data_IF_948211711253
#
_entry.id   IF_948211711253
#
_cell.length_a   1.000
_cell.length_b   1.000
_cell.length_c   1.000
_cell.angle_alpha   90.00
_cell.angle_beta   90.00
_cell.angle_gamma   90.00
#
_symmetry.space_group_name_H-M   'P 1'
#
loop_
_entity.id
_entity.type
_entity.pdbx_description
1 polymer ?
#
# COMPACT_ATOMS: atom_id res chain seq x y z
N UNK A 1 7.10 8.58 -17.14
CA UNK A 1 8.40 7.96 -17.86
C UNK A 1 8.02 7.78 -19.11
N UNK A 2 8.91 8.79 -19.78
CA UNK A 2 9.22 9.46 -21.20
C UNK A 2 9.91 8.55 -21.87
N UNK A 3 9.01 7.70 -23.15
CA UNK A 3 9.83 7.13 -24.08
C UNK A 3 10.24 7.82 -25.25
N UNK A 4 11.09 7.31 -26.23
CA UNK A 4 12.21 8.40 -27.07
C UNK A 4 11.27 9.07 -27.60
N UNK A 5 9.99 8.72 -28.40
CA UNK A 5 9.02 9.23 -28.93
C UNK A 5 8.21 10.40 -28.59
N UNK A 6 8.63 10.89 -26.77
CA UNK A 6 7.86 11.58 -26.80
C UNK A 6 6.56 11.51 -26.53
N UNK A 7 6.00 10.37 -26.14
CA UNK A 7 4.74 9.89 -25.91
C UNK A 7 4.65 9.74 -24.28
N UNK A 8 3.92 10.40 -23.50
CA UNK A 8 3.85 10.50 -22.33
C UNK A 8 2.66 8.48 -22.03
N UNK A 9 3.38 7.84 -21.72
CA UNK A 9 2.88 6.34 -21.57
C UNK A 9 1.57 6.37 -20.52
N UNK A 10 1.56 7.19 -19.43
CA UNK A 10 0.37 7.11 -18.91
C UNK A 10 -0.16 7.85 -18.00
N UNK A 11 -1.46 8.64 -17.68
CA UNK A 11 -1.73 9.80 -17.74
C UNK A 11 -1.59 9.96 -15.88
N UNK A 12 -1.56 11.10 -15.36
CA UNK A 12 -2.13 11.88 -14.09
C UNK A 12 -2.69 10.13 -12.83
N UNK A 13 -3.45 10.23 -13.53
CA UNK A 13 -4.75 9.79 -13.48
C UNK A 13 -4.60 7.75 -12.96
N UNK A 14 -4.07 7.17 -14.66
CA UNK A 14 -3.54 5.86 -14.45
C UNK A 14 -2.24 5.56 -14.35
N UNK A 15 -1.09 6.07 -13.97
CA UNK A 15 -0.16 6.38 -13.58
C UNK A 15 0.20 6.67 -12.50
N UNK A 16 -0.56 7.60 -11.88
CA UNK A 16 -0.34 8.26 -10.40
C UNK A 16 -1.20 8.01 -9.35
N UNK A 17 -2.44 8.15 -9.89
CA UNK A 17 -3.75 8.07 -8.57
C UNK A 17 -4.33 6.76 -8.44
N UNK A 18 -4.27 5.88 -9.81
CA UNK A 18 -4.27 4.87 -9.53
C UNK A 18 -3.27 3.82 -8.40
N UNK A 19 -2.49 3.82 -8.99
CA UNK A 19 -0.87 3.11 -8.16
C UNK A 19 -1.10 3.62 -6.94
N UNK A 20 -1.03 5.13 -6.48
CA UNK A 20 -1.38 5.25 -5.22
C UNK A 20 -2.25 4.69 -4.66
N UNK A 21 -3.93 4.95 -4.63
CA UNK A 21 -4.49 4.49 -4.52
C UNK A 21 -4.98 2.79 -3.80
N UNK A 22 -4.20 2.03 -5.31
CA UNK A 22 -4.15 0.34 -4.70
C UNK A 22 -3.73 0.02 -3.58
N UNK A 23 -2.22 1.03 -3.77
CA UNK A 23 -1.06 0.97 -2.11
C UNK A 23 -1.70 1.01 -0.81
N UNK A 24 -2.36 2.26 -1.00
CA UNK A 24 -3.13 2.71 0.18
C UNK A 24 -3.75 1.88 0.58
N UNK A 25 -5.24 1.50 -0.03
CA UNK A 25 -6.55 0.99 -0.06
C UNK A 25 -5.76 -0.61 0.08
N UNK A 26 -4.60 -0.97 0.80
CA UNK A 26 -3.90 -2.36 0.22
C UNK A 26 -4.43 -3.17 1.55
N UNK A 27 -4.10 -4.57 1.64
CA UNK A 27 -4.21 -5.47 2.89
C UNK A 27 -4.67 -4.99 4.41
N UNK A 28 -3.13 -4.27 4.10
CA UNK A 28 -3.07 -3.27 5.51
C UNK A 28 -4.48 -3.04 6.25
N UNK A 29 -4.93 -1.72 5.48
CA UNK A 29 -6.29 -1.38 5.84
C UNK A 29 -7.63 -2.12 5.97
N UNK A 30 -7.69 -2.93 5.22
CA UNK A 30 -8.90 -3.94 5.16
C UNK A 30 -8.59 -5.45 6.42
N UNK A 31 -7.35 -5.33 6.51
CA UNK A 31 -7.61 -6.57 7.73
C UNK A 31 -6.73 -5.83 9.36
N UNK A 32 -5.57 -4.90 9.25
CA UNK A 32 -5.57 -4.52 10.57
C UNK A 32 -6.40 -3.26 10.71
N UNK A 33 -6.92 -2.74 10.19
CA UNK A 33 -7.54 -1.03 10.70
C UNK A 33 -8.64 -1.17 11.82
N UNK A 34 -9.44 -2.34 11.48
CA UNK A 34 -10.45 -3.16 12.21
C UNK A 34 -10.20 -3.44 13.44
N UNK A 35 -8.87 -4.16 13.66
CA UNK A 35 -8.28 -4.69 14.76
C UNK A 35 -7.48 -3.64 15.63
N UNK A 36 -6.79 -2.30 15.38
CA UNK A 36 -6.27 -1.76 15.71
C UNK A 36 -7.50 -0.42 16.38
N UNK A 37 -8.48 -0.41 15.75
CA UNK A 37 -9.61 0.47 16.12
C UNK A 37 -10.10 -0.40 17.39
N UNK A 38 -10.29 -1.68 17.03
CA UNK A 38 -10.92 -2.31 18.55
C UNK A 38 -9.95 -2.96 19.32
N UNK A 39 -8.85 -2.36 19.26
CA UNK A 39 -7.49 -2.33 20.58
C UNK A 39 -7.44 -1.36 20.87
N UNK A 40 -7.22 -0.03 20.13
CA UNK A 40 -6.65 0.88 20.87
C UNK A 40 -8.04 2.00 21.56
N UNK A 41 -8.84 1.79 20.76
CA UNK A 41 -10.17 2.56 20.52
C UNK A 41 -9.97 3.90 19.67
N UNK A 42 -11.04 4.27 19.28
CA UNK A 42 -11.39 5.16 18.56
C UNK A 42 -11.13 6.46 18.50
N UNK A 43 -10.91 6.90 19.61
CA UNK A 43 -10.01 8.79 19.69
C UNK A 43 -8.42 8.36 19.27
N UNK A 44 -7.91 7.38 20.39
CA UNK A 44 -6.66 6.59 20.18
C UNK A 44 -6.14 6.51 18.64
N UNK A 45 -6.97 5.87 18.15
CA UNK A 45 -6.69 5.49 16.71
C UNK A 45 -6.85 6.55 15.47
N UNK A 46 -7.81 7.79 16.03
CA UNK A 46 -7.62 9.08 14.83
C UNK A 46 -6.78 9.72 15.29
N UNK A 47 -5.80 9.54 16.59
CA UNK A 47 -5.13 10.69 17.03
C UNK A 47 -3.60 10.09 16.23
N UNK A 48 -3.50 8.25 16.15
CA UNK A 48 -2.25 8.08 15.67
C UNK A 48 -2.54 8.65 14.34
N UNK A 49 -3.20 8.25 13.18
CA UNK A 49 -3.74 8.06 12.11
C UNK A 49 -3.08 9.78 11.87
N UNK A 50 -3.61 10.62 12.67
CA UNK A 50 -3.33 12.23 12.43
C UNK A 50 -2.07 12.02 12.60
N UNK A 51 -1.13 11.84 13.29
CA UNK A 51 0.68 11.64 13.57
C UNK A 51 1.11 10.83 12.13
N UNK A 52 0.84 10.18 12.01
CA UNK A 52 1.50 9.93 10.99
C UNK A 52 1.38 10.17 9.76
N UNK A 53 0.06 10.44 9.37
CA UNK A 53 -0.67 11.35 8.59
C UNK A 53 0.14 13.04 8.27
N UNK A 54 0.22 13.26 9.60
CA UNK A 54 1.50 14.88 9.71
C UNK A 54 2.98 14.37 9.47
N UNK A 55 3.53 12.95 9.81
CA UNK A 55 4.81 13.04 9.80
C UNK A 55 4.54 12.18 7.74
N UNK A 56 3.81 11.89 7.23
CA UNK A 56 3.86 12.02 5.78
C UNK A 56 4.46 12.73 5.10
N UNK A 57 3.00 13.49 5.61
CA UNK A 57 2.96 15.66 5.14
C UNK A 57 4.26 16.08 4.97
N UNK A 58 4.86 16.30 6.21
CA UNK A 58 6.34 16.65 6.61
C UNK A 58 7.40 15.93 5.45
N UNK A 59 7.46 14.77 5.38
CA UNK A 59 8.33 14.12 4.36
C UNK A 59 8.11 14.38 2.95
N UNK A 60 6.73 14.16 2.80
CA UNK A 60 6.44 14.59 1.12
C UNK A 60 6.55 16.00 0.66
N UNK A 61 6.77 16.99 2.02
CA UNK A 61 6.73 18.53 1.39
C UNK A 61 8.17 18.27 1.50
N UNK A 62 8.81 18.17 2.04
CA UNK A 62 10.64 17.70 2.08
C UNK A 62 11.03 17.17 0.78
N UNK A 63 10.71 16.69 0.31
CA UNK A 63 11.04 15.90 -0.89
C UNK A 63 10.25 16.29 -2.06
N UNK A 64 9.18 17.19 -2.01
CA UNK A 64 8.74 18.37 -3.02
C UNK A 64 9.81 19.36 -3.22
N UNK A 65 10.55 19.68 -2.24
CA UNK A 65 11.07 20.84 -2.37
C UNK A 65 12.40 20.23 -2.78
N UNK A 66 13.36 19.02 -2.54
CA UNK A 66 13.95 18.82 -3.25
C UNK A 66 13.79 18.47 -4.75
N UNK A 67 13.12 18.14 -5.35
CA UNK A 67 12.67 17.69 -6.44
C UNK A 67 12.23 18.99 -7.66
N UNK A 68 12.12 19.85 -6.97
CA UNK A 68 11.87 21.07 -7.50
C UNK A 68 13.23 21.97 -7.73
N UNK A 69 14.23 21.70 -6.72
CA UNK A 69 15.53 21.85 -7.07
C UNK A 69 16.74 21.16 -7.49
N UNK A 70 16.40 19.94 -7.65
CA UNK A 70 17.51 19.11 -8.65
C UNK A 70 16.37 18.71 -9.45
N UNK A 71 17.70 18.24 -11.02
CA UNK A 71 16.87 17.59 -12.17
C UNK A 71 16.74 16.39 -11.87
N UNK A 72 16.13 15.71 -11.34
CA UNK A 72 15.89 13.92 -10.79
C UNK A 72 15.50 13.75 -12.32
N UNK A 73 16.38 13.02 -12.84
CA UNK A 73 15.92 12.67 -14.42
C UNK A 73 15.46 11.10 -14.50
N UNK A 74 15.92 10.25 -13.55
CA UNK A 74 15.74 8.73 -13.20
C UNK A 74 16.41 8.26 -12.10
N UNK A 75 15.66 7.04 -11.27
CA UNK A 75 16.50 6.68 -10.34
C UNK A 75 15.75 6.51 -8.70
N UNK A 76 14.44 7.36 -8.83
CA UNK A 76 13.70 6.95 -7.97
C UNK A 76 14.36 7.83 -6.29
N UNK A 77 13.52 7.04 -5.75
CA UNK A 77 14.31 7.66 -3.84
C UNK A 77 15.44 7.42 -3.39
N UNK A 78 16.14 6.80 -4.16
CA UNK A 78 17.79 6.18 -4.06
C UNK A 78 18.80 7.41 -4.69
N UNK A 79 17.98 7.95 -5.64
CA UNK A 79 19.35 8.61 -6.66
C UNK A 79 18.76 10.45 -5.50
N UNK A 80 17.37 10.41 -5.48
CA UNK A 80 17.31 11.54 -4.59
C UNK A 80 17.92 11.81 -3.33
N UNK A 81 18.03 10.69 -2.38
CA UNK A 81 18.81 11.16 -1.34
C UNK A 81 20.46 10.91 -1.70
N UNK A 82 21.08 9.96 -2.65
CA UNK A 82 22.55 10.25 -3.27
C UNK A 82 22.83 11.71 -3.45
N UNK A 83 21.80 12.17 -4.24
CA UNK A 83 21.97 13.46 -4.38
C UNK A 83 22.45 14.09 -3.24
N UNK A 84 21.40 14.73 -2.87
CA UNK A 84 21.67 15.53 -1.26
C UNK A 84 22.65 15.55 -0.23
N UNK A 85 23.09 13.94 -0.23
CA UNK A 85 23.67 13.59 0.97
C UNK A 85 24.86 12.71 0.71
N UNK A 86 25.14 12.69 -0.48
CA UNK A 86 26.34 12.14 -0.97
C UNK A 86 26.41 10.43 -1.48
N UNK A 87 27.27 9.95 -2.34
CA UNK A 87 27.29 8.30 -2.72
C UNK A 87 27.44 7.23 -1.72
N UNK A 88 27.93 7.91 -0.65
CA UNK A 88 28.26 6.59 0.61
C UNK A 88 27.25 6.65 1.51
N UNK A 89 26.21 7.28 2.37
CA UNK A 89 25.16 7.55 2.79
C UNK A 89 23.90 7.25 1.75
N UNK A 90 23.94 7.90 0.49
CA UNK A 90 22.79 7.28 -0.30
C UNK A 90 22.79 6.40 -0.53
N UNK A 91 24.39 5.11 -0.37
CA UNK A 91 23.94 3.87 -0.65
C UNK A 91 23.28 3.11 0.81
N UNK A 92 23.95 3.24 1.77
CA UNK A 92 23.55 2.88 2.94
C UNK A 92 22.23 3.24 2.98
N UNK A 93 21.54 4.54 3.01
CA UNK A 93 20.38 4.19 3.14
C UNK A 93 19.15 3.69 1.88
N UNK A 94 19.87 3.20 0.57
CA UNK A 94 19.08 2.58 -0.71
C UNK A 94 19.43 0.86 -0.23
N UNK A 95 20.11 0.47 0.23
CA UNK A 95 19.63 -0.63 0.98
C UNK A 95 19.32 -0.85 2.22
N UNK A 96 18.77 -0.52 3.14
CA UNK A 96 18.34 -0.17 4.21
C UNK A 96 16.20 -0.11 3.49
N UNK A 97 16.69 0.81 2.29
CA UNK A 97 15.06 1.07 1.47
C UNK A 97 14.97 -0.47 1.06
N UNK A 98 15.80 -0.70 0.42
CA UNK A 98 15.38 -1.89 -0.56
C UNK A 98 14.88 -3.43 -0.03
N UNK A 99 15.63 -3.83 1.42
CA UNK A 99 15.43 -4.56 2.40
C UNK A 99 14.08 -4.02 2.78
N UNK A 100 13.53 -3.16 3.58
CA UNK A 100 12.30 -2.55 4.03
C UNK A 100 11.25 -3.16 3.25
N UNK A 101 11.37 -2.73 1.89
CA UNK A 101 10.33 -3.05 0.34
C UNK A 101 10.40 -4.83 0.43
N UNK A 102 11.89 -5.42 0.07
CA UNK A 102 11.45 -7.04 0.67
C UNK A 102 11.01 -7.42 1.24
N UNK A 103 10.66 -7.07 2.71
CA UNK A 103 9.92 -7.43 4.29
C UNK A 103 8.92 -6.67 3.97
N UNK A 104 8.03 -5.97 3.66
CA UNK A 104 6.68 -5.18 3.12
C UNK A 104 6.02 -6.28 1.59
N UNK A 105 6.95 -6.74 1.02
CA UNK A 105 6.42 -7.54 0.19
C UNK A 105 5.68 -8.58 0.50
N UNK A 106 6.60 -9.49 1.64
CA UNK A 106 6.03 -10.26 2.11
C UNK A 106 5.14 -10.52 3.17
N UNK A 107 5.34 -9.71 4.10
CA UNK A 107 4.09 -9.13 5.01
C UNK A 107 2.55 -8.93 3.87
N UNK A 108 2.60 -8.57 2.55
CA UNK A 108 1.60 -8.15 1.95
C UNK A 108 1.42 -9.86 1.40
N UNK A 109 2.41 -10.39 0.94
CA UNK A 109 1.97 -11.67 0.27
C UNK A 109 1.38 -12.91 1.42
N UNK A 110 1.78 -12.69 2.78
CA UNK A 110 1.57 -13.80 3.62
C UNK A 110 -0.18 -13.13 4.11
N UNK A 111 -0.53 -12.19 3.84
CA UNK A 111 -1.32 -11.45 4.39
C UNK A 111 -2.81 -11.74 3.13
N UNK A 112 -1.97 -11.93 1.86
CA UNK A 112 -3.12 -12.44 0.92
C UNK A 112 -3.04 -14.11 1.12
N UNK A 113 -2.19 -14.65 1.47
CA UNK A 113 -1.78 -16.06 1.78
C UNK A 113 -3.18 -16.67 2.84
N UNK A 114 -3.09 -15.68 4.52
CA UNK A 114 -3.95 -15.82 5.35
C UNK A 114 -5.65 -15.71 4.99
N UNK A 115 -6.05 -14.47 3.83
CA UNK A 115 -7.17 -14.09 3.40
C UNK A 115 -8.08 -15.38 2.76
N UNK A 116 -6.79 -16.23 1.70
CA UNK A 116 -7.21 -17.02 0.90
C UNK A 116 -7.74 -18.35 1.79
N UNK A 117 -6.30 -18.67 2.59
CA UNK A 117 -6.83 -19.93 3.26
C UNK A 117 -7.59 -19.85 4.25
N UNK A 118 -8.46 -18.96 5.11
CA UNK A 118 -10.02 -18.57 5.53
C UNK A 118 -10.76 -18.97 4.13
N UNK A 119 -10.81 -18.34 3.37
CA UNK A 119 -11.91 -18.72 2.29
C UNK A 119 -11.97 -20.52 2.24
N UNK A 120 -10.71 -21.18 2.22
CA UNK A 120 -10.92 -22.63 2.64
C UNK A 120 -11.45 -23.03 3.96
N UNK A 121 -11.55 -22.35 4.32
CA UNK A 121 -11.70 -22.50 6.28
C UNK A 121 -10.35 -23.60 6.89
N UNK A 122 -9.37 -23.51 6.43
CA UNK A 122 -7.76 -23.71 7.12
C UNK A 122 -7.05 -22.87 7.58
N UNK A 123 -7.04 -23.20 8.91
CA UNK A 123 -5.72 -22.27 9.41
C UNK A 123 -4.54 -23.12 9.26
N UNK A 124 -4.00 -24.38 8.52
CA UNK A 124 -2.68 -24.29 8.24
C UNK A 124 -1.73 -23.57 7.52
N UNK A 125 -0.74 -23.47 8.84
CA UNK A 125 0.56 -22.19 8.39
C UNK A 125 1.25 -22.67 7.13
N UNK A 126 1.18 -24.17 6.81
CA UNK A 126 1.56 -24.51 5.70
C UNK A 126 1.15 -24.19 4.18
N UNK A 127 0.19 -24.10 4.58
CA UNK A 127 -0.89 -23.69 2.99
C UNK A 127 -0.76 -22.20 2.84
N UNK A 128 -0.92 -21.86 4.03
CA UNK A 128 -0.66 -20.09 4.11
C UNK A 128 0.43 -19.88 3.16
N UNK A 129 1.89 -20.42 3.72
CA UNK A 129 2.81 -20.38 3.27
C UNK A 129 3.14 -20.75 1.74
N UNK A 130 2.76 -21.70 1.03
CA UNK A 130 2.52 -22.27 -0.04
C UNK A 130 2.03 -20.96 -0.99
N UNK A 131 0.71 -20.64 -0.60
CA UNK A 131 -0.02 -19.50 -1.12
C UNK A 131 0.48 -18.17 -1.36
N UNK A 132 1.16 -17.76 -0.34
CA UNK A 132 2.20 -16.75 -0.63
C UNK A 132 3.13 -16.76 -1.35
N UNK A 133 4.06 -18.21 -1.34
CA UNK A 133 5.18 -18.12 -2.01
C UNK A 133 4.76 -18.41 -4.12
N UNK A 134 3.43 -18.51 -3.96
CA UNK A 134 2.77 -18.53 -5.50
C UNK A 134 2.85 -17.54 -5.83
N UNK A 135 2.16 -16.79 -4.96
CA UNK A 135 1.57 -15.91 -5.09
C UNK A 135 2.59 -14.67 -5.54
N UNK A 136 3.73 -14.99 -4.64
CA UNK A 136 5.38 -13.67 -5.19
C UNK A 136 5.59 -14.58 -6.33
N UNK A 137 6.00 -15.63 -6.83
CA UNK A 137 6.26 -16.45 -7.86
C UNK A 137 5.35 -15.94 -8.91
N UNK A 138 3.60 -15.48 -9.01
CA UNK A 138 3.67 -14.76 -10.19
C UNK A 138 3.20 -13.54 -10.16
N UNK A 139 3.21 -12.59 -8.96
CA UNK A 139 3.61 -10.97 -9.80
C UNK A 139 5.01 -10.76 -10.06
N UNK A 140 6.08 -11.59 -9.89
CA UNK A 140 7.26 -11.96 -10.54
C UNK A 140 7.11 -11.95 -11.54
N UNK A 141 6.24 -13.12 -12.47
CA UNK A 141 5.99 -13.40 -13.16
C UNK A 141 5.47 -12.64 -14.60
N UNK A 142 4.59 -11.45 -13.87
CA UNK A 142 3.96 -10.17 -14.23
C UNK A 142 4.87 -9.06 -14.06
N UNK A 143 5.57 -8.78 -13.35
CA UNK A 143 6.34 -7.90 -13.50
C UNK A 143 7.46 -8.04 -14.40
N UNK A 144 8.27 -9.05 -15.00
CA UNK A 144 8.77 -9.38 -15.70
C UNK A 144 7.93 -9.83 -17.31
N UNK A 145 6.54 -9.36 -17.47
CA UNK A 145 6.11 -9.44 -18.89
C UNK A 145 6.21 -8.12 -18.93
N UNK A 146 6.17 -6.74 -18.20
CA UNK A 146 6.35 -5.56 -18.51
C UNK A 146 5.26 -4.68 -17.61
N UNK A 147 5.94 -3.52 -17.24
CA UNK A 147 4.26 -2.42 -16.58
C UNK A 147 3.29 -2.21 -16.90
N UNK A 148 3.61 -2.14 -18.32
CA UNK A 148 2.00 -1.88 -18.95
C UNK A 148 0.87 -3.14 -18.75
N UNK A 149 1.25 -4.09 -17.98
CA UNK A 149 0.50 -5.24 -17.78
C UNK A 149 0.14 -5.08 -16.09
N UNK A 150 1.14 -4.51 -15.75
CA UNK A 150 0.83 -4.29 -14.00
C UNK A 150 0.21 -2.87 -13.90
N UNK A 151 0.44 -2.07 -14.56
CA UNK A 151 -0.77 -1.10 -14.67
C UNK A 151 -2.49 -1.37 -14.92
N UNK A 152 -2.21 -1.94 -16.00
CA UNK A 152 -3.51 -2.78 -16.11
C UNK A 152 -4.32 -3.33 -15.06
N UNK A 153 -3.53 -4.60 -14.34
CA UNK A 153 -3.94 -5.35 -13.34
C UNK A 153 -4.27 -4.29 -12.10
N UNK A 154 -3.50 -3.33 -12.17
CA UNK A 154 -3.66 -2.23 -10.61
C UNK A 154 -5.47 -1.56 -11.33
N UNK A 155 -5.42 -1.11 -12.54
CA UNK A 155 -6.90 -0.40 -12.77
C UNK A 155 -8.16 -1.63 -12.37
N UNK A 156 -8.20 -2.70 -12.88
CA UNK A 156 -8.98 -3.66 -12.74
C UNK A 156 -9.01 -3.94 -11.03
N UNK A 157 -7.79 -4.11 -10.30
CA UNK A 157 -7.97 -3.78 -8.42
C UNK A 157 -8.42 -2.76 -7.92
N UNK A 158 -8.26 -1.54 -7.95
CA UNK A 158 -8.91 -0.03 -8.31
C UNK A 158 -10.09 -0.36 -8.26
N UNK A 159 -10.36 -0.63 -9.19
CA UNK A 159 -12.26 -0.86 -9.53
C UNK A 159 -13.06 -2.05 -8.61
N UNK A 160 -12.24 -2.95 -8.32
CA UNK A 160 -12.64 -4.12 -6.97
C UNK A 160 -12.75 -3.91 -5.89
N UNK A 161 -11.35 -2.73 -5.97
CA UNK A 161 -11.55 -2.12 -4.08
C UNK A 161 -12.42 -1.18 -4.18
N UNK A 162 -12.81 -0.25 -4.89
CA UNK A 162 -14.26 0.74 -5.29
C UNK A 162 -15.26 0.02 -5.04
N UNK A 163 -15.57 -0.96 -5.85
CA UNK A 163 -16.83 -1.86 -5.13
C UNK A 163 -16.95 -2.32 -3.61
N UNK A 164 -16.33 -2.75 -3.42
CA UNK A 164 -15.84 -3.10 -1.58
C UNK A 164 -15.69 -2.41 -0.88
N UNK A 165 -15.63 -0.94 -0.96
CA UNK A 165 -15.23 0.29 -0.29
C UNK A 165 -16.87 0.78 -0.48
N UNK A 166 -17.32 0.90 -1.39
CA UNK A 166 -18.92 0.85 -1.86
C UNK A 166 -20.00 0.12 -0.89
N UNK A 167 -20.04 -1.21 -1.19
CA UNK A 167 -20.28 -2.08 -0.23
C UNK A 167 -20.53 -2.16 1.09
N UNK A 168 -19.63 -1.85 1.52
CA UNK A 168 -18.76 -1.78 2.89
C UNK A 168 -19.86 -0.51 3.37
N UNK A 169 -19.74 0.42 2.89
CA UNK A 169 -20.19 1.88 3.13
C UNK A 169 -21.72 1.54 3.37
N UNK A 170 -22.44 1.06 2.01
CA UNK A 170 -23.89 0.97 2.39
C UNK A 170 -24.52 -0.15 3.27
N UNK A 171 -23.77 -1.21 3.71
CA UNK A 171 -23.59 -2.22 4.73
C UNK A 171 -23.70 -1.60 5.97
N UNK A 172 -22.73 -0.73 6.33
CA UNK A 172 -22.98 0.60 7.64
C UNK A 172 -23.84 1.60 7.63
N UNK A 173 -23.87 2.12 6.62
CA UNK A 173 -25.27 2.71 6.60
C UNK A 173 -27.02 2.14 6.76
N UNK A 174 -27.23 1.01 6.01
CA UNK A 174 -28.60 -0.39 6.52
C UNK A 174 -28.07 -0.74 7.46
N UNK A 175 -27.32 -1.35 8.43
CA UNK A 175 -27.08 -1.74 9.53
C UNK A 175 -26.82 -1.59 10.51
N UNK A 176 -27.58 -0.10 10.90
CA UNK A 176 -27.53 0.99 11.88
C UNK A 176 -28.13 0.15 13.26
N UNK A 177 -27.51 -0.70 13.67
CA UNK A 177 -27.76 -1.23 14.94
C UNK A 177 -27.27 -0.61 15.79
N UNK A 178 -28.45 0.54 16.97
CA UNK A 178 -27.94 1.43 17.80
C UNK A 178 -26.60 1.16 19.03
N UNK A 179 -27.09 -0.68 19.30
CA UNK A 179 -26.20 -1.15 20.22
C UNK A 179 -24.81 -1.31 19.62
N UNK A 180 -24.61 -1.59 18.26
CA UNK A 180 -23.02 -1.80 18.49
C UNK A 180 -22.28 -0.24 18.28
N UNK A 181 -22.59 0.61 18.22
CA UNK A 181 -21.74 1.89 18.20
C UNK A 181 -21.45 2.11 19.92
N UNK A 182 -22.72 1.55 20.87
CA UNK A 182 -22.41 1.48 22.85
C UNK A 182 -21.40 0.99 22.59
N UNK A 183 -21.07 -0.62 22.00
CA UNK A 183 -19.89 -1.68 22.35
C UNK A 183 -18.89 -1.24 21.97
N UNK A 184 -18.78 -0.63 21.07
CA UNK A 184 -17.25 0.11 20.63
C UNK A 184 -16.95 1.06 21.66
N UNK A 185 -17.64 2.03 22.01
CA UNK A 185 -17.16 3.15 22.95
C UNK A 185 -17.01 2.38 24.48
N UNK A 186 -17.68 1.43 24.43
CA UNK A 186 -17.53 0.65 26.08
C UNK A 186 -16.09 -0.17 26.55
N UNK A 187 -15.43 -0.41 25.44
CA UNK A 187 -14.30 -1.05 25.92
C UNK A 187 -13.18 -0.52 25.97
N UNK A 188 -13.05 -0.20 27.40
CA UNK A 188 -11.85 0.41 27.92
C UNK A 188 -10.73 -0.86 28.46
#
# INVERSE_FOLDING_TARGET
>A
MINSDNKVLFGTWDGVFATVMTNIFGIIVFLRLGWIVGTAGVANSILLLGICTSLALITVFSAIGIVERCQIRSGGIFFLVSHVLGHQIGGAVGLIYAFGQAVATGLVAVGFGESVAHLFDSESRLLIKFIAILTLISLTAVNTAGVTWVVRLQIVLLFTIALAVTDFLFGALFTSDPGLFVRFTSMK
#
